data_IF_355965725451
#
_entry.id   IF_355965725451
#
_cell.length_a   1.000
_cell.length_b   1.000
_cell.length_c   1.000
_cell.angle_alpha   90.00
_cell.angle_beta   90.00
_cell.angle_gamma   90.00
#
_symmetry.space_group_name_H-M   'P 1'
#
loop_
_entity.id
_entity.type
_entity.pdbx_description
1 polymer ?
#
# COMPACT_ATOMS: atom_id res chain seq x y z
N UNK A 1 -3.18 -2.45 -1.21
CA UNK A 1 -2.16 -2.12 -0.06
C UNK A 1 -2.23 -0.69 0.68
N UNK A 2 -3.31 -0.81 1.89
CA UNK A 2 -3.35 -0.12 3.09
C UNK A 2 -1.72 -0.15 3.61
N UNK A 3 -0.92 0.81 3.18
CA UNK A 3 0.41 0.53 3.39
C UNK A 3 0.70 1.69 5.01
N UNK A 4 -0.33 2.73 5.09
CA UNK A 4 -0.22 4.04 5.67
C UNK A 4 -1.40 3.51 7.15
N UNK A 5 -1.40 2.60 7.92
CA UNK A 5 -1.74 2.45 9.01
C UNK A 5 -0.65 2.92 9.65
N UNK A 6 -1.56 4.00 10.74
CA UNK A 6 -0.27 4.55 11.81
C UNK A 6 0.03 3.07 12.38
N UNK A 7 1.58 3.48 12.99
CA UNK A 7 2.08 2.79 13.71
C UNK A 7 1.44 3.22 15.43
N UNK A 8 0.45 2.78 15.92
CA UNK A 8 -0.30 2.22 17.24
C UNK A 8 0.24 1.27 17.54
N UNK A 9 1.01 1.28 18.62
CA UNK A 9 1.12 -0.09 19.98
C UNK A 9 -0.08 0.07 20.27
N UNK A 10 -0.90 -1.03 21.22
CA UNK A 10 -1.72 -0.94 22.01
C UNK A 10 -1.60 0.46 23.06
N UNK A 11 -0.23 0.81 22.84
CA UNK A 11 -0.29 2.24 24.28
C UNK A 11 -0.36 3.24 23.12
N UNK A 12 -1.54 3.30 22.12
CA UNK A 12 -2.06 4.80 21.91
C UNK A 12 -3.39 4.25 22.57
N UNK A 13 -4.01 4.23 23.92
CA UNK A 13 -5.11 3.94 24.12
C UNK A 13 -5.80 4.41 23.89
N UNK A 14 -7.45 3.69 23.86
CA UNK A 14 -8.87 4.18 23.05
C UNK A 14 -9.18 6.05 23.29
N UNK A 15 -8.04 6.24 24.46
CA UNK A 15 -8.18 7.83 24.66
C UNK A 15 -7.79 8.48 23.09
N UNK A 16 -6.69 8.44 22.66
CA UNK A 16 -5.72 8.59 21.35
C UNK A 16 -6.72 8.55 20.17
N UNK A 17 -7.55 7.29 20.11
CA UNK A 17 -8.08 6.81 18.91
C UNK A 17 -9.27 7.86 19.27
N UNK A 18 -9.93 7.92 20.20
CA UNK A 18 -11.05 8.89 20.39
C UNK A 18 -10.70 10.35 20.48
N UNK A 19 -9.38 10.56 20.35
CA UNK A 19 -8.50 11.94 20.49
C UNK A 19 -8.87 12.46 18.58
N UNK A 20 -8.21 11.67 17.88
CA UNK A 20 -8.23 11.41 16.76
C UNK A 20 -9.72 11.61 15.79
N UNK A 21 -10.55 10.70 16.52
CA UNK A 21 -12.14 10.57 16.14
C UNK A 21 -12.91 11.94 16.02
N UNK A 22 -12.35 12.62 17.34
CA UNK A 22 -13.16 13.64 18.02
C UNK A 22 -12.47 14.63 17.09
N UNK A 23 -11.59 14.81 16.75
CA UNK A 23 -10.42 15.83 15.66
C UNK A 23 -9.78 15.84 14.80
N UNK A 24 -10.26 14.73 13.34
CA UNK A 24 -9.47 14.37 12.60
C UNK A 24 -8.89 15.46 11.71
N UNK A 25 -9.16 17.01 11.77
CA UNK A 25 -8.20 17.99 10.95
C UNK A 25 -7.17 18.18 11.64
N UNK A 26 -6.88 18.39 13.12
CA UNK A 26 -5.79 18.45 14.10
C UNK A 26 -5.02 17.42 14.17
N UNK A 27 -5.18 15.86 13.37
CA UNK A 27 -4.51 14.85 13.97
C UNK A 27 -2.82 15.15 13.82
N UNK A 28 -2.21 15.60 12.65
CA UNK A 28 -1.03 15.94 12.90
C UNK A 28 0.03 16.87 14.17
N UNK A 29 -1.42 17.76 14.93
CA UNK A 29 -1.23 18.68 15.76
C UNK A 29 -1.00 17.63 17.43
N UNK A 30 -1.77 16.75 17.08
CA UNK A 30 -2.22 15.67 18.36
C UNK A 30 -0.60 15.13 17.64
N UNK A 31 -0.57 14.34 16.68
CA UNK A 31 0.87 13.74 16.77
C UNK A 31 2.29 14.15 17.22
N UNK A 32 2.48 15.74 17.11
CA UNK A 32 3.49 16.26 17.46
C UNK A 32 3.50 16.82 18.56
N UNK A 33 2.15 16.94 19.04
CA UNK A 33 2.66 17.43 20.61
C UNK A 33 2.85 15.65 21.55
N UNK A 34 2.81 14.32 21.06
CA UNK A 34 2.93 13.34 21.57
C UNK A 34 4.76 13.46 21.39
N UNK A 35 4.83 13.55 20.25
CA UNK A 35 6.56 13.54 20.03
C UNK A 35 7.46 14.28 20.27
N UNK A 36 7.07 15.31 21.49
CA UNK A 36 7.36 16.20 22.17
C UNK A 36 7.47 15.52 23.13
N UNK A 37 6.35 15.09 23.65
CA UNK A 37 6.48 14.36 24.72
C UNK A 37 7.66 13.19 24.96
N UNK A 38 7.75 11.91 23.95
CA UNK A 38 8.78 10.78 23.64
C UNK A 38 9.93 12.02 23.53
N UNK A 39 9.98 12.66 23.09
CA UNK A 39 11.67 13.52 23.09
C UNK A 39 11.88 13.89 24.50
N UNK A 40 11.26 14.54 24.88
CA UNK A 40 11.19 14.78 26.65
C UNK A 40 12.28 13.75 27.70
N UNK A 41 11.44 12.79 27.26
CA UNK A 41 11.73 11.29 27.91
C UNK A 41 13.15 10.47 27.55
N UNK A 42 13.09 10.79 26.48
CA UNK A 42 14.08 9.88 25.86
C UNK A 42 14.08 8.91 25.19
N UNK A 43 12.17 8.77 24.53
CA UNK A 43 12.12 7.57 24.09
C UNK A 43 12.10 7.39 22.91
N UNK A 44 13.41 6.65 22.47
CA UNK A 44 13.42 6.62 20.72
C UNK A 44 12.59 6.27 19.87
N UNK A 45 11.96 5.08 20.47
CA UNK A 45 11.01 4.17 19.85
C UNK A 45 9.78 4.81 19.85
N UNK A 46 9.14 5.81 20.96
CA UNK A 46 7.74 5.95 21.02
C UNK A 46 8.19 7.42 19.94
N UNK A 47 9.40 7.83 20.09
CA UNK A 47 9.79 9.52 19.06
C UNK A 47 9.85 9.03 17.25
N UNK A 48 9.95 7.79 17.01
CA UNK A 48 10.11 7.13 15.72
C UNK A 48 8.87 7.27 15.69
N UNK A 49 7.52 6.46 16.13
CA UNK A 49 6.25 5.96 15.98
C UNK A 49 5.88 7.20 15.57
N UNK A 50 6.05 8.21 16.97
CA UNK A 50 4.69 9.38 16.22
C UNK A 50 5.56 10.16 15.10
N UNK A 51 6.93 9.82 14.66
CA UNK A 51 7.55 10.70 13.35
C UNK A 51 6.69 9.95 11.95
N UNK A 52 6.53 8.74 12.01
CA UNK A 52 6.30 8.20 11.31
C UNK A 52 4.57 8.31 11.23
N UNK A 53 3.97 8.64 12.21
CA UNK A 53 2.56 9.06 12.35
C UNK A 53 2.32 10.58 11.26
N UNK A 54 3.20 11.11 11.58
CA UNK A 54 3.11 12.96 11.03
C UNK A 54 3.61 12.42 9.72
N UNK A 55 4.45 11.81 9.11
CA UNK A 55 4.41 11.03 7.67
C UNK A 55 3.26 10.76 7.17
N UNK A 56 2.83 10.24 7.39
CA UNK A 56 0.93 9.57 7.46
C UNK A 56 0.66 11.03 6.83
N UNK A 57 0.14 11.75 7.71
CA UNK A 57 -0.97 12.75 7.46
C UNK A 57 -0.36 13.47 6.31
N UNK A 58 1.32 13.56 6.25
CA UNK A 58 1.79 14.43 5.01
C UNK A 58 1.44 13.62 3.91
N UNK A 59 1.76 12.16 4.14
CA UNK A 59 1.62 11.76 2.69
C UNK A 59 -0.19 11.91 2.40
N UNK A 60 -0.99 11.91 3.19
CA UNK A 60 -2.36 11.87 2.44
C UNK A 60 -2.58 13.18 2.11
N UNK A 61 -1.42 14.86 2.31
CA UNK A 61 -1.99 15.74 2.34
C UNK A 61 -1.10 15.78 1.15
N UNK A 62 -0.40 14.81 0.20
CA UNK A 62 0.39 15.03 -1.18
C UNK A 62 1.64 15.48 -0.79
N UNK A 63 1.98 15.72 0.44
CA UNK A 63 3.62 16.07 1.07
C UNK A 63 4.66 15.00 0.89
N UNK A 64 4.88 14.63 -0.12
CA UNK A 64 5.23 13.01 -0.33
C UNK A 64 6.81 13.07 0.45
N UNK A 65 7.48 14.58 -0.75
CA UNK A 65 9.19 14.79 0.02
C UNK A 65 9.08 14.95 1.14
N UNK A 66 8.11 15.38 2.22
CA UNK A 66 8.42 16.21 3.78
C UNK A 66 7.88 14.49 4.23
N UNK A 67 7.37 13.85 3.94
CA UNK A 67 6.80 12.11 4.24
C UNK A 67 8.16 11.49 4.11
N UNK A 68 8.38 11.31 2.80
CA UNK A 68 9.57 10.79 3.11
C UNK A 68 10.57 10.93 3.94
N UNK A 69 11.26 12.33 3.93
CA UNK A 69 11.88 13.37 5.25
C UNK A 69 11.39 13.02 6.31
N UNK A 70 10.54 12.81 6.62
CA UNK A 70 10.01 12.42 8.13
C UNK A 70 10.16 11.16 8.51
N UNK A 71 10.09 10.75 7.44
CA UNK A 71 10.80 8.39 7.83
C UNK A 71 12.04 8.40 7.90
N UNK A 72 12.61 9.07 6.96
CA UNK A 72 14.30 8.93 7.38
C UNK A 72 14.68 9.38 8.60
N UNK A 73 14.11 10.35 9.18
CA UNK A 73 14.31 11.00 10.73
C UNK A 73 13.67 9.99 11.63
N UNK A 74 12.52 9.19 11.17
CA UNK A 74 12.13 8.42 12.35
C UNK A 74 13.05 7.02 11.99
N UNK A 75 13.42 6.91 10.88
CA UNK A 75 13.96 5.65 10.65
C UNK A 75 15.80 5.85 11.73
N UNK A 76 16.51 6.75 11.67
CA UNK A 76 17.78 7.15 12.61
C UNK A 76 17.73 7.38 13.72
N UNK A 77 16.25 7.36 14.19
CA UNK A 77 15.58 7.37 15.66
C UNK A 77 15.91 5.81 16.25
N UNK A 78 15.80 5.14 15.16
CA UNK A 78 16.25 3.31 15.67
C UNK A 78 17.17 2.47 15.37
N UNK A 79 18.38 3.64 15.04
CA UNK A 79 19.59 3.16 15.09
C UNK A 79 20.34 2.05 16.32
N UNK A 80 21.35 1.11 15.92
CA UNK A 80 21.96 -0.44 16.28
C UNK A 80 21.80 -0.48 17.75
N UNK A 81 21.12 0.58 18.80
CA UNK A 81 21.38 0.62 20.18
C UNK A 81 20.48 -0.88 20.80
N UNK A 82 19.61 -1.63 19.88
CA UNK A 82 18.37 -2.50 20.45
C UNK A 82 17.84 -3.30 18.73
N UNK A 83 19.13 -3.81 18.28
CA UNK A 83 18.89 -4.17 16.91
C UNK A 83 17.75 -5.50 16.60
N UNK A 84 18.07 -5.93 18.10
CA UNK A 84 16.57 -7.43 17.81
C UNK A 84 16.06 -7.65 18.57
N UNK A 85 15.57 -6.29 19.18
CA UNK A 85 14.35 -6.22 20.10
C UNK A 85 13.24 -5.89 18.94
N UNK A 86 12.24 -6.92 19.54
CA UNK A 86 11.05 -6.76 18.83
C UNK A 86 10.29 -5.63 18.73
N UNK A 87 10.25 -4.63 19.50
CA UNK A 87 9.38 -3.36 19.34
C UNK A 87 10.46 -2.34 18.38
N UNK A 88 11.46 -2.70 18.28
CA UNK A 88 12.27 -2.27 17.23
C UNK A 88 12.59 -2.28 15.63
N UNK A 89 12.33 -3.58 15.62
CA UNK A 89 12.44 -4.57 14.39
C UNK A 89 11.14 -4.28 14.12
N UNK A 90 9.41 -4.24 14.64
CA UNK A 90 8.15 -3.99 14.48
C UNK A 90 7.90 -2.19 13.61
N UNK A 91 9.01 -1.27 14.78
CA UNK A 91 8.66 0.28 14.54
C UNK A 91 9.82 -0.26 13.23
N UNK A 92 10.99 -0.35 12.84
CA UNK A 92 11.89 -0.18 11.15
C UNK A 92 10.97 -0.79 10.68
N UNK A 93 10.52 -2.30 10.34
CA UNK A 93 9.80 -2.54 9.22
C UNK A 93 8.76 -1.70 8.77
N UNK A 94 8.04 -1.03 9.83
CA UNK A 94 6.60 -0.24 9.33
C UNK A 94 7.27 0.88 8.85
N UNK A 95 8.69 1.66 9.08
CA UNK A 95 9.06 2.96 8.77
C UNK A 95 9.92 2.41 7.32
N UNK A 96 10.48 1.56 7.34
CA UNK A 96 10.86 0.79 5.71
C UNK A 96 9.60 0.90 4.52
N UNK A 97 8.70 -0.10 5.12
CA UNK A 97 7.68 -0.42 4.52
C UNK A 97 7.15 0.69 3.73
N UNK A 98 6.31 1.75 4.83
CA UNK A 98 5.96 3.25 4.17
C UNK A 98 6.82 3.84 3.87
N UNK A 99 8.52 4.32 4.07
CA UNK A 99 9.45 4.64 2.72
C UNK A 99 9.48 4.34 1.59
N UNK A 100 9.01 2.83 1.31
CA UNK A 100 9.12 1.86 -0.12
C UNK A 100 7.74 2.68 -0.51
N UNK A 101 6.96 2.59 -0.37
CA UNK A 101 5.57 3.19 -0.66
C UNK A 101 5.44 4.76 -1.14
N UNK A 102 6.54 5.49 -0.15
CA UNK A 102 6.18 6.80 -0.76
C UNK A 102 7.11 7.05 -1.83
N UNK A 103 8.16 6.17 -1.82
CA UNK A 103 9.35 6.24 -3.04
C UNK A 103 8.73 6.02 -4.24
N UNK A 104 7.89 4.66 -4.29
CA UNK A 104 6.68 3.86 -5.34
C UNK A 104 6.32 5.37 -5.67
N UNK A 105 5.30 5.72 -5.21
CA UNK A 105 4.20 6.85 -5.23
C UNK A 105 5.14 8.00 -6.29
N UNK A 106 6.55 8.68 -5.26
CA UNK A 106 7.21 9.76 -5.82
C UNK A 106 7.75 9.24 -7.40
N UNK A 107 7.71 8.06 -7.54
CA UNK A 107 8.26 7.19 -8.98
C UNK A 107 7.13 7.70 -9.61
N UNK A 108 5.84 7.23 -9.90
CA UNK A 108 4.22 6.89 -10.22
C UNK A 108 4.14 8.58 -10.40
N UNK A 109 4.83 9.60 -9.31
CA UNK A 109 3.58 10.94 -9.77
C UNK A 109 4.31 11.86 -11.45
N UNK A 110 3.10 11.60 -12.11
CA UNK A 110 2.94 12.33 -13.24
C UNK A 110 3.67 14.02 -13.35
N UNK A 111 2.96 14.41 -11.94
CA UNK A 111 3.34 15.59 -11.69
C UNK A 111 4.40 16.51 -11.43
N UNK A 112 5.58 15.47 -11.19
CA UNK A 112 6.96 15.79 -11.21
C UNK A 112 8.15 15.44 -12.55
N UNK A 113 7.41 16.19 -13.75
CA UNK A 113 8.21 16.08 -15.01
C UNK A 113 9.43 16.98 -14.33
N UNK A 114 10.33 16.02 -13.95
CA UNK A 114 12.03 16.55 -13.69
C UNK A 114 12.79 15.54 -13.55
N UNK A 115 12.86 15.01 -14.94
CA UNK A 115 13.99 14.14 -14.87
C UNK A 115 14.21 12.73 -15.08
N UNK A 116 13.71 11.99 -16.00
CA UNK A 116 13.98 10.20 -15.92
C UNK A 116 15.17 9.54 -14.87
N UNK A 117 15.81 10.81 -14.80
CA UNK A 117 16.94 10.37 -13.83
C UNK A 117 16.75 10.13 -12.66
N UNK A 118 15.78 11.18 -11.85
CA UNK A 118 14.99 10.84 -10.98
C UNK A 118 14.54 9.78 -10.44
N UNK A 119 13.84 9.45 -11.27
CA UNK A 119 12.46 8.43 -11.46
C UNK A 119 12.86 7.13 -11.28
N UNK A 120 14.02 7.20 -12.25
CA UNK A 120 14.92 4.96 -11.71
C UNK A 120 15.68 5.53 -10.41
N UNK A 121 15.95 6.59 -10.04
CA UNK A 121 15.98 7.09 -8.44
C UNK A 121 14.84 6.50 -7.31
N UNK A 122 14.20 6.59 -7.97
CA UNK A 122 13.03 6.33 -6.97
C UNK A 122 12.33 5.48 -6.89
N UNK A 123 12.86 4.55 -8.08
CA UNK A 123 12.40 3.36 -8.14
C UNK A 123 13.53 2.38 -7.59
N UNK A 124 14.82 2.48 -7.04
CA UNK A 124 15.80 2.10 -6.87
C UNK A 124 15.90 2.39 -4.98
N UNK A 125 15.37 3.55 -4.45
CA UNK A 125 15.15 3.73 -3.36
C UNK A 125 13.86 3.02 -2.87
N UNK A 126 12.84 2.93 -3.36
CA UNK A 126 11.52 1.88 -3.01
C UNK A 126 11.93 0.32 -3.11
N UNK A 127 12.81 0.48 -4.13
CA UNK A 127 13.52 -1.46 -3.62
C UNK A 127 14.24 -1.43 -2.63
N UNK A 128 15.09 -0.44 -2.34
CA UNK A 128 15.94 -0.36 -1.58
C UNK A 128 15.28 -1.36 -0.13
N UNK A 129 14.62 -0.20 0.43
CA UNK A 129 13.47 -0.13 1.70
C UNK A 129 12.78 -0.94 1.59
N UNK A 130 11.76 -1.81 0.86
CA UNK A 130 11.35 -3.18 0.66
C UNK A 130 12.04 -3.86 0.80
N UNK A 131 13.48 -4.27 0.32
CA UNK A 131 14.12 -5.43 1.12
C UNK A 131 14.62 -4.85 2.01
N UNK A 132 15.17 -4.07 2.34
CA UNK A 132 15.29 -3.85 4.03
C UNK A 132 14.16 -4.31 4.76
N UNK A 133 13.27 -3.98 4.90
CA UNK A 133 12.09 -4.02 5.49
C UNK A 133 11.57 -5.85 5.40
N UNK A 134 12.07 -6.30 4.23
CA UNK A 134 11.96 -7.91 4.33
C UNK A 134 12.98 -8.56 5.05
N UNK A 135 14.26 -7.61 5.31
CA UNK A 135 15.24 -8.58 6.02
C UNK A 135 14.88 -8.39 7.33
N UNK A 136 14.39 -7.32 7.66
CA UNK A 136 13.96 -6.88 9.14
C UNK A 136 12.60 -7.96 9.56
N UNK A 137 11.66 -8.21 8.81
CA UNK A 137 10.60 -9.41 9.06
C UNK A 137 11.39 -10.41 8.95
N UNK A 138 12.33 -10.95 8.23
CA UNK A 138 12.71 -12.33 8.10
C UNK A 138 13.34 -12.47 10.11
N UNK A 139 14.32 -11.15 10.21
CA UNK A 139 14.97 -11.52 10.71
C UNK A 139 14.15 -11.56 13.06
N UNK A 140 12.35 -10.50 12.44
CA UNK A 140 11.83 -10.96 13.39
C UNK A 140 10.47 -12.59 13.54
N UNK A 141 11.09 -12.94 12.51
CA UNK A 141 10.50 -14.74 12.58
C UNK A 141 8.90 -14.56 12.07
N UNK A 142 8.19 -13.26 11.79
CA UNK A 142 7.36 -13.36 11.51
C UNK A 142 6.72 -13.14 9.85
N UNK A 143 5.90 -14.34 10.28
CA UNK A 143 5.74 -14.98 8.32
C UNK A 143 5.02 -14.23 7.82
N UNK A 144 3.92 -13.46 8.64
CA UNK A 144 3.11 -12.54 7.78
C UNK A 144 3.19 -11.02 7.23
N UNK A 145 4.26 -10.75 8.12
CA UNK A 145 5.13 -9.35 7.78
C UNK A 145 5.99 -9.79 6.63
N UNK A 146 6.79 -11.24 6.48
CA UNK A 146 7.72 -11.90 5.46
C UNK A 146 6.70 -11.97 3.91
N UNK A 147 5.24 -12.33 4.57
CA UNK A 147 4.63 -12.18 2.66
C UNK A 147 4.37 -11.34 2.68
N UNK A 148 3.81 -9.89 3.73
CA UNK A 148 3.98 -8.69 3.12
C UNK A 148 4.83 -7.79 2.51
N UNK A 149 5.87 -8.39 2.81
CA UNK A 149 7.43 -7.52 2.74
C UNK A 149 7.69 -8.23 1.20
N UNK A 150 7.46 -9.30 0.90
CA UNK A 150 7.56 -9.89 -0.35
C UNK A 150 6.37 -9.15 -1.54
N UNK A 151 5.38 -9.16 -1.06
CA UNK A 151 4.13 -8.31 -2.11
C UNK A 151 4.21 -6.84 -2.29
N UNK A 152 5.45 -6.45 -1.42
CA UNK A 152 5.83 -5.01 -2.01
C UNK A 152 6.90 -5.00 -2.71
N UNK A 153 7.83 -5.81 -2.39
CA UNK A 153 8.92 -6.16 -3.32
C UNK A 153 8.57 -5.97 -5.00
N UNK A 154 7.55 -7.33 -4.66
CA UNK A 154 6.74 -7.66 -6.23
C UNK A 154 5.73 -6.26 -6.85
N UNK A 155 5.09 -5.35 -5.84
CA UNK A 155 5.03 -4.28 -6.31
C UNK A 155 5.82 -3.21 -7.08
N UNK A 156 7.04 -3.18 -6.23
CA UNK A 156 8.29 -2.41 -6.90
C UNK A 156 8.74 -2.80 -8.48
N UNK A 157 8.77 -4.52 -8.54
CA UNK A 157 9.36 -5.03 -9.84
C UNK A 157 8.20 -4.65 -10.81
N UNK A 158 6.47 -4.53 -10.52
CA UNK A 158 5.53 -4.51 -10.81
C UNK A 158 5.99 -2.62 -12.06
N UNK A 159 6.12 -1.50 -10.85
CA UNK A 159 6.53 -0.17 -11.48
C UNK A 159 7.77 -0.21 -12.37
N UNK A 160 8.55 -0.79 -12.06
CA UNK A 160 10.15 -1.32 -13.00
C UNK A 160 9.89 -1.99 -14.22
N UNK A 161 8.62 -2.41 -14.17
CA UNK A 161 8.01 -3.09 -15.62
C UNK A 161 8.89 -4.45 -15.59
N UNK A 162 9.27 -5.06 -14.82
CA UNK A 162 9.66 -6.01 -14.30
C UNK A 162 8.81 -7.45 -14.21
N UNK A 163 7.74 -7.80 -14.92
CA UNK A 163 6.70 -8.54 -14.53
C UNK A 163 6.97 -9.69 -13.99
N UNK A 164 7.72 -10.39 -14.44
CA UNK A 164 8.37 -11.73 -14.35
C UNK A 164 8.80 -11.91 -13.04
N UNK A 165 9.53 -11.13 -12.51
CA UNK A 165 10.26 -10.31 -11.08
C UNK A 165 8.76 -10.07 -10.25
N UNK A 166 8.25 -9.71 -10.94
CA UNK A 166 7.17 -9.41 -9.77
C UNK A 166 6.23 -10.62 -9.22
N UNK A 167 5.72 -11.44 -10.67
CA UNK A 167 5.06 -12.62 -10.60
C UNK A 167 5.80 -13.19 -9.53
N UNK A 168 6.70 -13.63 -9.56
CA UNK A 168 7.92 -14.77 -8.27
C UNK A 168 8.19 -14.08 -7.03
N UNK A 169 7.86 -12.89 -6.85
CA UNK A 169 7.42 -12.50 -5.57
C UNK A 169 6.29 -12.99 -4.79
N UNK A 170 5.06 -12.34 -6.26
CA UNK A 170 3.55 -12.75 -5.34
C UNK A 170 3.47 -14.25 -4.87
N UNK A 171 4.12 -14.60 -6.04
CA UNK A 171 3.99 -16.39 -5.72
C UNK A 171 4.45 -16.82 -4.35
N UNK A 172 5.24 -16.17 -3.80
CA UNK A 172 6.22 -16.82 -2.87
C UNK A 172 5.62 -15.59 -1.52
N UNK A 173 5.11 -14.67 -1.37
CA UNK A 173 3.89 -14.24 -0.85
C UNK A 173 2.79 -14.99 -0.41
N UNK A 174 2.06 -15.34 -1.74
CA UNK A 174 0.92 -16.01 -1.83
C UNK A 174 1.30 -18.07 -0.93
N UNK A 175 2.43 -18.26 -1.15
CA UNK A 175 2.58 -19.61 -0.60
C UNK A 175 2.70 -19.50 0.94
N UNK A 176 2.94 -18.02 1.48
CA UNK A 176 2.95 -18.18 2.80
C UNK A 176 1.65 -17.85 3.29
N UNK A 177 0.88 -16.94 2.60
CA UNK A 177 -0.36 -16.38 3.76
C UNK A 177 -1.32 -18.05 3.20
N UNK A 178 -0.91 -18.70 2.33
CA UNK A 178 -1.80 -20.03 2.32
C UNK A 178 -1.61 -21.00 3.28
N UNK A 179 0.00 -20.78 3.67
CA UNK A 179 0.09 -21.59 5.05
C UNK A 179 -0.52 -20.98 6.22
N UNK A 180 -0.87 -19.60 5.62
CA UNK A 180 -1.18 -19.21 7.45
C UNK A 180 -2.43 -18.73 7.29
N UNK A 181 -3.64 -19.21 6.35
CA UNK A 181 -4.95 -18.52 6.01
C UNK A 181 -5.14 -17.78 6.05
N UNK A 182 -4.44 -17.24 5.78
CA UNK A 182 -4.79 -15.58 5.40
C UNK A 182 -5.14 -15.41 3.96
N UNK A 183 -6.88 -15.47 3.75
CA UNK A 183 -7.55 -15.35 2.64
C UNK A 183 -7.66 -13.64 1.98
N UNK A 184 -7.39 -13.21 2.73
CA UNK A 184 -7.57 -11.53 2.57
C UNK A 184 -6.73 -11.16 1.65
N UNK A 185 -5.51 -11.43 1.79
CA UNK A 185 -4.07 -11.74 1.69
C UNK A 185 -3.79 -11.99 0.34
N UNK A 186 -4.14 -13.01 0.39
CA UNK A 186 -4.21 -14.25 -0.96
C UNK A 186 -5.26 -13.01 -1.88
N UNK A 187 -6.33 -12.69 -1.54
CA UNK A 187 -7.18 -11.90 -2.66
C UNK A 187 -6.41 -11.02 -3.38
N UNK A 188 -5.46 -9.83 -2.35
CA UNK A 188 -4.62 -8.93 -2.60
C UNK A 188 -3.83 -9.70 -3.51
N UNK A 189 -3.09 -10.31 -3.56
CA UNK A 189 -2.39 -11.29 -4.36
C UNK A 189 -2.60 -11.93 -5.60
N UNK A 190 -3.86 -12.48 -5.68
CA UNK A 190 -4.12 -12.72 -6.88
C UNK A 190 -4.06 -11.45 -7.50
N UNK A 191 -5.25 -10.38 -6.81
CA UNK A 191 -5.35 -9.10 -7.79
C UNK A 191 -4.36 -8.59 -8.53
N UNK A 192 -2.94 -8.76 -8.00
CA UNK A 192 -2.05 -7.96 -8.04
C UNK A 192 -1.02 -9.30 -9.35
N UNK A 193 -1.17 -10.27 -9.08
CA UNK A 193 -0.82 -11.03 -10.15
C UNK A 193 -1.90 -10.96 -11.57
N UNK A 194 -3.00 -10.41 -10.95
CA UNK A 194 -3.98 -10.30 -12.38
C UNK A 194 -3.56 -8.53 -13.19
N UNK A 195 -3.14 -7.73 -12.11
CA UNK A 195 -2.73 -6.38 -12.44
C UNK A 195 -1.55 -6.77 -13.61
N UNK A 196 -0.48 -7.86 -13.08
CA UNK A 196 0.42 -8.07 -13.79
C UNK A 196 0.39 -8.30 -15.52
N UNK A 197 -0.48 -9.55 -15.17
CA UNK A 197 -0.84 -9.98 -16.77
C UNK A 197 -1.66 -9.19 -17.34
N UNK A 198 -2.50 -7.74 -17.36
CA UNK A 198 -3.26 -6.98 -17.74
C UNK A 198 -1.59 -6.19 -18.30
N UNK A 199 -0.67 -5.76 -17.65
CA UNK A 199 0.47 -4.94 -17.86
C UNK A 199 1.39 -5.78 -19.49
N UNK A 200 0.93 -6.80 -19.35
CA UNK A 200 1.38 -7.80 -20.75
C UNK A 200 0.65 -8.23 -21.51
N UNK A 201 -0.67 -7.56 -21.48
CA UNK A 201 -1.41 -8.03 -22.50
C UNK A 201 -2.27 -9.02 -22.51
N UNK A 202 -1.57 -10.14 -21.50
CA UNK A 202 -2.10 -11.33 -21.37
C UNK A 202 -3.26 -11.28 -20.71
N UNK A 203 -4.26 -11.33 -21.03
CA UNK A 203 -6.09 -11.00 -20.87
C UNK A 203 -6.61 -12.49 -20.17
N UNK A 204 -6.18 -12.98 -20.70
CA UNK A 204 -6.78 -14.84 -20.23
C UNK A 204 -5.94 -15.70 -18.81
N UNK A 205 -4.90 -14.93 -18.38
CA UNK A 205 -4.25 -14.75 -17.58
C UNK A 205 -4.90 -13.90 -16.28
N UNK A 206 -4.71 -12.41 -16.98
CA UNK A 206 -5.08 -12.00 -16.17
C UNK A 206 -6.59 -11.85 -15.55
N UNK A 207 -7.59 -12.55 -16.31
CA UNK A 207 -8.97 -12.61 -16.18
C UNK A 207 -9.12 -13.76 -15.13
N UNK A 208 -8.26 -15.19 -15.71
CA UNK A 208 -8.16 -16.08 -14.62
C UNK A 208 -8.02 -15.62 -13.12
N UNK A 209 -7.17 -14.73 -13.07
CA UNK A 209 -6.51 -14.46 -11.35
C UNK A 209 -7.16 -13.25 -10.75
N UNK A 210 -7.43 -12.38 -11.63
CA UNK A 210 -8.65 -11.51 -11.22
C UNK A 210 -9.99 -12.11 -10.49
N UNK A 211 -10.52 -13.24 -11.48
CA UNK A 211 -11.63 -14.26 -11.57
C UNK A 211 -11.57 -15.15 -9.85
N UNK A 212 -10.08 -15.40 -9.39
CA UNK A 212 -9.91 -16.09 -8.16
C UNK A 212 -9.68 -15.11 -7.23
N UNK A 213 -9.45 -13.70 -7.23
CA UNK A 213 -9.96 -12.67 -5.83
C UNK A 213 -10.56 -12.50 -6.19
N UNK A 214 -12.07 -12.28 -7.22
CA UNK A 214 -13.30 -11.71 -6.91
C UNK A 214 -14.00 -13.01 -6.41
N UNK A 215 -13.74 -14.40 -6.61
CA UNK A 215 -14.37 -15.45 -6.19
C UNK A 215 -13.93 -15.33 -4.67
N UNK A 216 -12.87 -15.85 -4.23
CA UNK A 216 -12.22 -15.03 -2.60
C UNK A 216 -12.96 -14.37 -1.99
N UNK A 217 -13.06 -12.85 -2.83
CA UNK A 217 -13.27 -11.83 -1.62
C UNK A 217 -15.16 -12.13 -1.45
N UNK A 218 -15.89 -12.55 -2.69
CA UNK A 218 -17.54 -12.81 -2.35
C UNK A 218 -17.55 -13.66 -1.27
N UNK A 219 -17.02 -14.85 -1.23
CA UNK A 219 -16.89 -16.22 -0.35
C UNK A 219 -16.64 -15.68 0.91
N UNK A 220 -15.69 -14.84 1.16
CA UNK A 220 -15.21 -14.15 2.15
C UNK A 220 -15.72 -12.91 2.71
N UNK A 221 -16.65 -12.04 2.04
CA UNK A 221 -17.30 -10.81 2.34
C UNK A 221 -15.97 -9.67 2.27
N UNK A 222 -14.71 -10.06 1.55
CA UNK A 222 -14.15 -9.14 1.53
C UNK A 222 -14.25 -7.55 0.63
N UNK A 223 -15.21 -7.14 0.43
CA UNK A 223 -16.19 -5.94 0.02
C UNK A 223 -15.48 -4.47 -0.37
N UNK A 224 -14.53 -4.43 0.35
CA UNK A 224 -13.02 -3.70 0.08
C UNK A 224 -12.59 -4.11 -0.60
N UNK A 225 -12.38 -4.71 -1.21
CA UNK A 225 -11.61 -5.29 -2.30
C UNK A 225 -12.04 -5.73 -3.76
N UNK A 226 -13.69 -5.66 -3.63
CA UNK A 226 -14.80 -6.20 -4.83
C UNK A 226 -14.31 -5.23 -5.98
N UNK A 227 -14.73 -4.00 -5.20
CA UNK A 227 -14.50 -2.76 -6.81
C UNK A 227 -13.70 -2.39 -7.06
N UNK A 228 -12.04 -2.90 -6.76
CA UNK A 228 -10.55 -3.12 -6.96
C UNK A 228 -11.10 -3.76 -8.08
N UNK A 229 -10.89 -5.18 -7.86
CA UNK A 229 -11.06 -6.11 -8.97
C UNK A 229 -12.00 -6.41 -9.80
N UNK A 230 -13.17 -5.71 -9.53
CA UNK A 230 -14.03 -5.07 -10.99
C UNK A 230 -13.39 -4.40 -11.90
N UNK A 231 -12.93 -3.01 -11.42
CA UNK A 231 -12.53 -1.83 -11.84
C UNK A 231 -11.28 -2.57 -13.08
N UNK A 232 -10.52 -3.17 -12.71
CA UNK A 232 -9.38 -3.75 -13.25
C UNK A 232 -9.67 -5.12 -14.56
N UNK A 233 -11.26 -5.47 -14.30
CA UNK A 233 -12.01 -6.55 -15.01
C UNK A 233 -12.65 -5.48 -16.12
N UNK A 234 -13.53 -4.51 -15.85
CA UNK A 234 -13.65 -3.75 -16.76
C UNK A 234 -12.21 -2.71 -17.61
N UNK A 235 -11.24 -2.91 -17.17
CA UNK A 235 -10.27 -2.05 -17.79
C UNK A 235 -9.90 -3.55 -18.78
N UNK A 236 -10.24 -4.86 -18.46
CA UNK A 236 -9.65 -5.86 -19.82
C UNK A 236 -10.84 -5.64 -20.94
N UNK A 237 -11.96 -5.81 -20.19
CA UNK A 237 -13.35 -5.84 -21.15
C UNK A 237 -12.94 -3.97 -22.08
N UNK A 238 -12.44 -3.40 -21.71
CA UNK A 238 -12.79 -1.96 -22.32
C UNK A 238 -11.54 -2.30 -23.53
N UNK A 239 -10.09 -2.82 -23.15
CA UNK A 239 -9.17 -2.90 -23.81
C UNK A 239 -9.42 -4.20 -25.06
N UNK A 240 -10.79 -5.17 -24.93
CA UNK A 240 -11.25 -6.02 -25.87
C UNK A 240 -12.08 -5.51 -26.75
N UNK A 241 -12.49 -4.53 -26.30
CA UNK A 241 -13.73 -3.81 -27.71
C UNK A 241 -15.34 -3.97 -26.58
N UNK A 242 -14.72 -4.59 -25.60
CA UNK A 242 -16.44 -5.90 -24.91
C UNK A 242 -17.01 -4.34 -24.06
N UNK A 243 -17.83 -3.16 -24.04
CA UNK A 243 -17.80 -1.65 -24.31
C UNK A 243 -19.06 -1.91 -23.04
N UNK A 244 -19.89 -2.29 -23.03
CA UNK A 244 -20.95 -3.07 -22.16
C UNK A 244 -20.75 -3.79 -20.98
N UNK A 245 -19.77 -5.14 -21.36
CA UNK A 245 -19.19 -5.54 -20.41
C UNK A 245 -18.34 -4.51 -19.10
N UNK A 246 -17.53 -3.76 -19.75
CA UNK A 246 -16.48 -2.74 -19.11
C UNK A 246 -17.55 -1.59 -18.49
N UNK A 247 -18.75 -1.22 -18.72
CA UNK A 247 -19.73 -0.69 -18.89
C UNK A 247 -19.91 -1.12 -17.08
N UNK A 248 -20.60 -2.53 -17.59
CA UNK A 248 -21.06 -2.83 -16.30
C UNK A 248 -20.55 -3.61 -15.17
N UNK A 249 -19.11 -3.55 -15.50
CA UNK A 249 -18.03 -3.84 -14.05
C UNK A 249 -18.13 -2.08 -13.38
N UNK A 250 -17.53 -1.41 -14.18
CA UNK A 250 -17.36 0.26 -13.22
C UNK A 250 -18.58 0.88 -12.98
N UNK A 251 -19.83 0.16 -13.42
CA UNK A 251 -20.93 0.83 -12.42
C UNK A 251 -21.11 0.21 -11.08
N UNK A 252 -20.68 -1.30 -11.27
CA UNK A 252 -20.62 -2.03 -9.84
C UNK A 252 -19.39 -1.37 -9.04
N UNK A 253 -18.25 -1.15 -9.42
CA UNK A 253 -17.31 -0.85 -8.93
C UNK A 253 -17.66 0.73 -8.02
N UNK A 254 -18.23 1.75 -9.01
CA UNK A 254 -18.75 2.85 -8.67
C UNK A 254 -20.06 2.84 -7.41
N UNK A 255 -20.66 1.98 -7.69
CA UNK A 255 -21.36 1.56 -6.71
C UNK A 255 -20.64 1.22 -5.04
N UNK A 256 -19.86 0.44 -5.31
CA UNK A 256 -19.37 0.37 -4.09
C UNK A 256 -18.53 1.72 -3.18
N UNK A 257 -17.68 2.06 -4.30
CA UNK A 257 -16.74 3.05 -3.81
C UNK A 257 -17.72 4.35 -3.64
N UNK A 258 -18.46 4.44 -4.19
CA UNK A 258 -19.46 5.79 -3.50
C UNK A 258 -20.59 5.02 -1.94
N UNK A 259 -20.82 4.06 -2.02
CA UNK A 259 -21.27 3.63 -0.71
C UNK A 259 -20.20 3.48 0.40
N UNK A 260 -18.40 3.35 -0.32
CA UNK A 260 -17.52 3.60 0.74
C UNK A 260 -17.12 4.90 1.25
N UNK A 261 -17.62 6.18 0.39
CA UNK A 261 -17.28 7.01 0.38
C UNK A 261 -15.83 7.46 0.47
N UNK A 262 -15.12 6.71 -0.93
CA UNK A 262 -14.47 6.82 -2.11
C UNK A 262 -14.13 7.41 -3.35
N UNK A 263 -14.64 8.85 -2.61
CA UNK A 263 -14.45 10.05 -3.68
C UNK A 263 -13.45 10.17 -4.57
N UNK A 264 -12.50 9.93 -4.71
CA UNK A 264 -11.19 10.11 -5.46
C UNK A 264 -10.89 8.74 -6.60
N UNK A 265 -11.49 7.96 -5.94
CA UNK A 265 -11.87 6.09 -6.71
C UNK A 265 -12.69 6.16 -7.28
N UNK A 266 -14.09 6.69 -7.06
CA UNK A 266 -15.45 6.65 -7.65
C UNK A 266 -15.06 7.93 -8.78
N UNK A 267 -14.59 9.19 -8.49
CA UNK A 267 -13.92 10.16 -9.62
C UNK A 267 -13.57 9.56 -10.95
N UNK A 268 -12.01 8.62 -10.74
CA UNK A 268 -11.45 8.21 -11.44
C UNK A 268 -12.65 7.03 -12.20
N UNK A 269 -13.39 6.41 -11.56
CA UNK A 269 -14.85 4.96 -12.57
C UNK A 269 -15.37 6.53 -13.43
N UNK A 270 -15.91 7.15 -12.70
CA UNK A 270 -16.52 8.31 -13.48
C UNK A 270 -16.30 9.12 -15.10
N UNK A 271 -15.05 8.90 -14.79
CA UNK A 271 -14.18 9.52 -16.01
C UNK A 271 -14.10 8.34 -17.04
N UNK A 272 -13.61 7.08 -16.57
CA UNK A 272 -13.47 5.87 -17.14
C UNK A 272 -14.72 5.59 -17.92
N UNK A 273 -16.03 5.71 -17.32
CA UNK A 273 -17.54 5.43 -17.67
C UNK A 273 -17.60 6.27 -19.09
N UNK A 274 -17.60 7.88 -18.64
CA UNK A 274 -17.87 9.11 -19.50
C UNK A 274 -16.77 8.96 -21.00
N UNK A 275 -15.84 7.92 -20.92
CA UNK A 275 -14.79 7.89 -21.68
C UNK A 275 -15.27 6.86 -22.50
N UNK A 276 -16.51 5.93 -22.13
CA UNK A 276 -17.24 5.32 -23.11
C UNK A 276 -18.11 5.23 -23.66
N UNK A 277 -18.86 6.38 -23.43
CA UNK A 277 -19.50 7.36 -23.77
C UNK A 277 -19.16 8.12 -24.77
N UNK A 278 -18.29 8.45 -25.42
CA UNK A 278 -18.01 9.25 -26.41
C UNK A 278 -17.19 8.55 -27.28
N UNK A 279 -17.44 7.23 -27.56
CA UNK A 279 -17.10 6.06 -28.87
C UNK A 279 -18.46 5.72 -29.26
#
# INVERSE_FOLDING_TARGET
>A
MHVFDGLTDEATSAAMQARLAKNPNGEKKIWRQEQRKAKMIGDKIWEAKMTSNISTVLHRQGQWSRAHQSLNNALALLDDEFADDTLVLEARKNILTNLGTCASECAQSKHRQRRVSQEHEWRKRAEGYFQDALDVSRKSGDQESVADALGNVGTVYMIREQYSEAMTYFQKALAIYQKLGNRKSMAIGFNNMGCAYIKQENFDDAKKFLGKALSLCKKEEFMDLVPKVLANLGEIAKTQGEVDTARMYWENALYFFDGFGQEAKARSIRKQLASLEAV
#
